data_IF_380132608606
#
_entry.id   IF_380132608606
#
_cell.length_a   1.000
_cell.length_b   1.000
_cell.length_c   1.000
_cell.angle_alpha   90.00
_cell.angle_beta   90.00
_cell.angle_gamma   90.00
#
_symmetry.space_group_name_H-M   'P 1'
#
loop_
_entity.id
_entity.type
_entity.pdbx_description
1 polymer ?
#
# COMPACT_ATOMS: atom_id res chain seq x y z
N UNK A 1 -14.73 -19.61 7.39
CA UNK A 1 -13.93 -18.44 7.57
C UNK A 1 -13.54 -18.39 5.98
N UNK A 2 -14.00 -16.95 5.87
CA UNK A 2 -12.94 -16.83 4.80
C UNK A 2 -11.58 -16.09 4.75
N UNK A 3 -11.05 -16.19 3.23
CA UNK A 3 -9.35 -16.16 3.35
C UNK A 3 -9.63 -14.42 3.95
N UNK A 4 -10.24 -13.41 3.35
CA UNK A 4 -10.12 -12.37 4.14
C UNK A 4 -10.40 -12.25 5.75
N UNK A 5 -10.84 -12.66 6.48
CA UNK A 5 -10.89 -12.79 7.71
C UNK A 5 -9.87 -13.41 8.45
N UNK A 6 -8.66 -13.62 8.04
CA UNK A 6 -7.67 -14.25 8.10
C UNK A 6 -6.89 -12.85 8.23
N UNK A 7 -7.12 -11.91 7.97
CA UNK A 7 -6.02 -10.38 7.22
C UNK A 7 -5.83 -10.03 8.69
N UNK A 8 -7.02 -9.53 9.56
CA UNK A 8 -6.39 -8.68 10.84
C UNK A 8 -5.55 -9.51 11.70
N UNK A 9 -5.68 -11.00 11.63
CA UNK A 9 -4.85 -11.69 12.63
C UNK A 9 -3.39 -11.98 12.22
N UNK A 10 -2.99 -11.85 10.84
CA UNK A 10 -1.82 -11.76 9.96
C UNK A 10 -1.00 -10.44 10.51
N UNK A 11 -1.69 -9.42 10.43
CA UNK A 11 -1.68 -7.80 11.05
C UNK A 11 -0.77 -7.81 11.99
N UNK A 12 -2.09 -8.06 13.48
CA UNK A 12 -1.56 -8.32 14.41
C UNK A 12 -0.20 -9.31 14.70
N UNK A 13 -0.07 -10.25 14.19
CA UNK A 13 1.13 -11.11 14.64
C UNK A 13 2.33 -10.69 13.49
N UNK A 14 1.90 -9.26 13.00
CA UNK A 14 3.09 -9.50 11.61
C UNK A 14 3.51 -10.16 10.74
N UNK A 15 2.47 -10.83 10.13
CA UNK A 15 3.16 -11.87 8.95
C UNK A 15 3.29 -11.18 7.99
N UNK A 16 4.23 -9.84 7.26
CA UNK A 16 3.55 -9.77 6.30
C UNK A 16 4.17 -10.54 4.76
N UNK A 17 5.03 -11.81 5.01
CA UNK A 17 5.35 -12.71 3.75
C UNK A 17 3.89 -13.53 3.60
N UNK A 18 3.08 -13.53 4.51
CA UNK A 18 1.63 -14.04 4.33
C UNK A 18 0.49 -13.30 3.63
N UNK A 19 0.71 -11.92 4.05
CA UNK A 19 0.04 -10.92 3.38
C UNK A 19 0.60 -10.98 1.89
N UNK A 20 2.12 -10.85 1.45
CA UNK A 20 2.18 -11.03 0.02
C UNK A 20 1.49 -12.02 -0.56
N UNK A 21 1.53 -13.38 -0.19
CA UNK A 21 1.13 -14.58 -0.67
C UNK A 21 -0.33 -14.55 -1.31
N UNK A 22 -1.07 -13.06 -0.23
CA UNK A 22 -2.54 -12.67 -0.34
C UNK A 22 -2.63 -12.39 -1.80
N UNK A 23 -1.81 -11.48 -2.51
CA UNK A 23 -1.39 -10.63 -3.57
C UNK A 23 -1.73 -11.20 -4.40
N UNK A 24 -2.05 -12.89 -4.55
CA UNK A 24 -2.20 -13.38 -6.22
C UNK A 24 -3.61 -14.16 -5.92
N UNK A 25 -4.70 -13.57 -4.98
CA UNK A 25 -5.70 -14.36 -4.64
C UNK A 25 -6.92 -13.81 -5.81
N UNK A 26 -7.35 -15.05 -6.14
CA UNK A 26 -8.91 -14.34 -7.24
C UNK A 26 -9.31 -12.72 -6.76
N UNK A 27 -9.40 -13.29 -5.60
CA UNK A 27 -10.92 -12.38 -5.30
C UNK A 27 -10.08 -10.75 -4.94
N UNK A 28 -10.43 -9.77 -5.86
CA UNK A 28 -10.18 -8.47 -5.46
C UNK A 28 -9.67 -8.04 -4.07
N UNK A 29 -10.70 -8.19 -3.77
CA UNK A 29 -11.18 -7.71 -2.09
C UNK A 29 -10.12 -8.45 -0.70
N UNK A 30 -9.64 -9.57 -1.29
CA UNK A 30 -8.56 -9.66 -0.36
C UNK A 30 -7.12 -9.61 -0.77
N UNK A 31 -7.06 -9.41 -1.78
CA UNK A 31 -6.05 -8.40 -2.70
C UNK A 31 -5.60 -6.91 -2.04
N UNK A 32 -7.06 -6.11 -2.52
CA UNK A 32 -6.92 -4.96 -1.99
C UNK A 32 -6.86 -5.12 -0.04
N UNK A 33 -7.50 -5.83 0.74
CA UNK A 33 -7.11 -5.68 2.21
C UNK A 33 -5.81 -6.52 2.34
N UNK A 34 -5.13 -7.29 1.87
CA UNK A 34 -3.75 -7.67 1.86
C UNK A 34 -3.02 -6.25 1.88
N UNK A 35 -2.84 -5.74 0.91
CA UNK A 35 -2.19 -4.20 0.89
C UNK A 35 -2.31 -3.28 1.82
N UNK A 36 -3.92 -2.89 2.27
CA UNK A 36 -4.21 -2.29 3.37
C UNK A 36 -3.30 -2.95 5.20
N UNK A 37 -3.25 -4.28 4.97
CA UNK A 37 -2.45 -5.01 6.16
C UNK A 37 -1.13 -4.30 5.54
N UNK A 38 -0.11 -4.87 4.77
CA UNK A 38 0.63 -4.41 4.54
C UNK A 38 1.28 -3.11 4.99
N UNK A 39 0.31 -1.98 4.57
CA UNK A 39 0.71 -0.28 5.05
C UNK A 39 0.45 -0.41 6.45
N UNK A 40 -0.59 -1.44 7.11
CA UNK A 40 -0.19 -1.53 9.15
C UNK A 40 0.62 -1.80 9.40
N UNK A 41 1.35 -3.01 9.07
CA UNK A 41 2.74 -3.68 9.80
C UNK A 41 3.79 -2.82 9.39
N UNK A 42 4.08 -2.68 7.99
CA UNK A 42 5.13 -1.26 7.59
C UNK A 42 6.66 -2.02 7.95
N UNK A 43 6.92 -2.91 8.21
CA UNK A 43 8.16 -3.55 7.95
C UNK A 43 8.79 -3.28 6.58
N UNK A 44 10.08 -3.85 6.66
CA UNK A 44 10.95 -4.13 5.73
C UNK A 44 10.17 -4.83 4.59
N UNK A 45 9.76 -6.06 4.58
CA UNK A 45 8.46 -6.58 3.24
C UNK A 45 7.68 -5.77 3.07
N UNK A 46 6.65 -5.34 3.68
CA UNK A 46 5.52 -4.76 3.47
C UNK A 46 5.91 -3.30 3.03
N UNK A 47 7.23 -2.71 3.36
CA UNK A 47 7.82 -1.21 2.10
C UNK A 47 8.31 -1.80 1.13
N UNK A 48 8.95 -3.04 0.83
CA UNK A 48 9.37 -3.49 -0.31
C UNK A 48 8.35 -4.13 -1.74
N UNK A 49 6.99 -4.59 -1.06
CA UNK A 49 6.50 -4.75 -1.51
C UNK A 49 5.61 -3.79 -2.21
N UNK A 50 5.06 -2.85 -1.18
CA UNK A 50 4.35 -1.46 -1.42
C UNK A 50 4.72 -0.87 -2.41
N UNK A 51 5.93 -0.75 -2.48
CA UNK A 51 7.02 0.17 -3.59
C UNK A 51 7.03 -0.86 -4.56
N UNK A 52 6.84 -2.19 -4.74
CA UNK A 52 6.59 -3.09 -6.34
C UNK A 52 5.31 -2.69 -6.49
N UNK A 53 4.23 -2.76 -6.00
CA UNK A 53 2.79 -2.67 -5.98
C UNK A 53 2.45 -1.40 -7.13
N UNK A 54 3.41 -0.06 -6.84
CA UNK A 54 3.46 0.62 -7.52
C UNK A 54 3.36 0.91 -9.14
N UNK A 55 4.39 -0.30 -9.35
CA UNK A 55 4.25 -0.46 -11.07
C UNK A 55 2.80 -1.96 -11.59
N UNK A 56 2.19 -1.79 -10.62
CA UNK A 56 1.50 -2.85 -10.85
C UNK A 56 0.66 -2.92 -12.11
N UNK A 57 -0.04 -3.68 -12.96
CA UNK A 57 -0.71 -3.19 -14.17
C UNK A 57 -2.00 -2.98 -13.62
N UNK A 58 -2.87 -3.00 -12.78
CA UNK A 58 -3.78 -2.73 -11.98
C UNK A 58 -3.73 -1.52 -11.28
N UNK A 59 -4.53 -0.25 -11.99
CA UNK A 59 -4.62 0.89 -11.68
C UNK A 59 -5.08 0.99 -9.85
N UNK A 60 -6.70 0.22 -9.75
CA UNK A 60 -6.58 -0.31 -8.22
C UNK A 60 -5.76 -0.98 -7.46
N UNK A 61 -4.99 -1.67 -7.66
CA UNK A 61 -3.60 -1.96 -6.87
C UNK A 61 -2.50 -1.44 -6.71
N UNK A 62 -2.51 -0.14 -7.63
CA UNK A 62 -1.30 0.93 -7.68
C UNK A 62 -2.17 1.88 -6.89
N UNK A 63 -3.33 2.37 -6.51
CA UNK A 63 -3.57 3.18 -6.03
C UNK A 63 -4.43 2.85 -4.46
N UNK A 64 -4.32 1.28 -4.16
CA UNK A 64 -4.27 0.80 -3.17
C UNK A 64 -2.84 0.26 -2.15
N UNK A 65 -1.35 0.37 -3.27
CA UNK A 65 0.00 1.00 -2.70
C UNK A 65 0.06 2.13 -2.44
N UNK A 66 -0.72 3.27 -3.04
CA UNK A 66 -0.20 4.58 -2.95
C UNK A 66 -0.66 4.90 -1.48
N UNK A 67 -2.05 4.66 -1.06
CA UNK A 67 -2.73 4.86 0.23
C UNK A 67 -2.10 4.35 1.34
N UNK A 68 -1.73 3.11 1.26
CA UNK A 68 -0.71 1.95 2.23
C UNK A 68 0.40 2.98 2.48
N UNK A 69 1.36 3.11 1.36
CA UNK A 69 2.59 4.07 1.70
C UNK A 69 2.08 5.47 2.34
N UNK A 70 1.21 6.16 2.02
CA UNK A 70 1.05 7.63 2.73
C UNK A 70 0.72 6.80 3.96
N UNK A 71 -0.25 5.59 4.73
CA UNK A 71 -0.16 5.31 6.15
C UNK A 71 1.10 5.72 6.73
N UNK A 72 2.34 4.83 6.17
CA UNK A 72 3.28 4.83 6.65
C UNK A 72 4.25 6.33 6.74
N UNK A 73 3.67 6.96 5.51
CA UNK A 73 5.03 8.13 5.34
C UNK A 73 4.52 8.83 6.76
N UNK A 74 2.98 9.19 7.25
CA UNK A 74 2.05 9.73 7.95
C UNK A 74 2.54 9.53 9.41
N UNK A 75 2.94 7.89 9.43
CA UNK A 75 2.98 7.36 10.99
C UNK A 75 4.48 7.27 11.26
N UNK A 76 5.44 7.58 9.96
CA UNK A 76 6.77 7.53 10.71
C UNK A 76 7.82 8.58 9.20
N UNK A 77 7.45 9.90 9.31
CA UNK A 77 8.19 10.96 9.19
C UNK A 77 9.15 11.61 9.06
N UNK A 78 10.23 10.39 9.45
CA UNK A 78 11.42 10.12 9.09
C UNK A 78 11.87 9.45 7.90
N UNK A 79 10.36 8.13 7.74
CA UNK A 79 10.70 7.31 6.58
C UNK A 79 10.74 7.76 5.52
N UNK A 80 11.73 8.81 4.73
CA UNK A 80 11.51 9.58 3.59
C UNK A 80 11.11 8.88 2.40
N UNK A 81 11.78 7.58 2.38
CA UNK A 81 11.68 6.15 0.90
C UNK A 81 10.06 6.20 0.75
N UNK A 82 9.04 6.12 1.42
CA UNK A 82 7.53 6.27 0.73
C UNK A 82 7.17 7.26 0.29
N UNK A 83 7.89 8.87 0.81
CA UNK A 83 7.49 10.26 0.33
C UNK A 83 8.05 10.39 -0.77
N UNK A 84 9.29 9.68 -1.47
CA UNK A 84 10.07 9.75 -2.10
C UNK A 84 9.66 8.95 -3.63
N UNK A 85 9.20 7.64 -3.31
CA UNK A 85 8.40 7.04 -4.35
C UNK A 85 7.22 7.14 -4.62
N UNK A 86 6.23 7.82 -3.71
CA UNK A 86 5.00 8.62 -4.42
C UNK A 86 5.45 9.83 -4.99
N UNK A 87 6.33 10.58 -4.83
CA UNK A 87 6.30 11.52 -5.72
C UNK A 87 7.29 11.47 -6.84
N UNK A 88 7.99 10.39 -7.10
CA UNK A 88 8.44 10.14 -8.48
C UNK A 88 7.38 9.18 -9.46
N UNK A 89 6.20 8.60 -8.41
CA UNK A 89 5.03 8.13 -9.28
C UNK A 89 4.38 9.29 -9.72
N UNK A 90 4.18 10.18 -9.30
CA UNK A 90 2.93 11.45 -9.79
C UNK A 90 3.84 11.62 -10.87
N UNK A 91 4.96 11.63 -10.79
CA UNK A 91 5.62 12.59 -12.27
C UNK A 91 5.02 11.91 -13.66
N UNK A 92 4.85 10.50 -13.29
CA UNK A 92 5.05 8.97 -14.49
C UNK A 92 3.07 8.84 -14.38
N UNK A 93 2.29 8.69 -13.53
CA UNK A 93 1.46 8.30 -13.63
C UNK A 93 0.21 9.10 -14.58
N UNK A 94 -0.42 8.00 -15.11
CA UNK A 94 -1.73 8.75 -16.08
C UNK A 94 -3.18 8.03 -15.64
N UNK A 95 -3.17 6.91 -15.12
CA UNK A 95 -4.45 6.68 -14.42
C UNK A 95 -4.94 7.67 -13.76
N UNK A 96 -6.46 8.47 -13.44
CA UNK A 96 -7.21 9.69 -13.20
C UNK A 96 -7.23 8.84 -11.30
N UNK A 97 -7.74 7.54 -11.08
CA UNK A 97 -7.89 6.85 -9.87
C UNK A 97 -6.60 6.81 -9.46
N UNK A 98 -5.03 6.81 -9.63
CA UNK A 98 -4.03 6.61 -9.03
C UNK A 98 -4.03 8.05 -8.47
N UNK A 99 -3.67 9.29 -9.82
CA UNK A 99 -3.37 10.26 -9.76
C UNK A 99 -4.24 10.64 -8.29
N UNK A 100 -5.76 10.79 -8.49
CA UNK A 100 -7.04 11.17 -7.34
C UNK A 100 -6.29 10.53 -5.65
N UNK A 101 -5.76 9.11 -5.53
CA UNK A 101 -4.48 8.66 -4.35
C UNK A 101 -3.83 8.98 -4.07
N UNK A 102 -3.02 9.86 -5.11
CA UNK A 102 -1.97 10.18 -5.00
C UNK A 102 -2.11 11.60 -4.46
N UNK A 103 -2.88 12.52 -4.88
CA UNK A 103 -3.43 13.58 -4.25
C UNK A 103 -3.64 13.81 -2.89
N UNK A 104 -4.78 13.23 -2.99
CA UNK A 104 -5.56 12.95 -1.39
C UNK A 104 -4.17 12.50 -0.39
N UNK A 105 -3.46 11.38 -0.65
CA UNK A 105 -2.47 10.91 0.29
C UNK A 105 -0.66 11.77 0.35
N UNK A 106 -0.90 12.72 -0.51
CA UNK A 106 0.34 13.94 -0.45
C UNK A 106 0.02 14.80 0.20
N UNK A 107 -1.36 15.46 0.55
CA UNK A 107 -1.96 16.28 1.10
C UNK A 107 -1.59 15.84 2.70
N UNK A 108 -2.47 14.39 2.98
CA UNK A 108 -2.38 14.19 4.09
C UNK A 108 -0.75 14.04 4.91
N UNK A 109 -0.31 13.61 4.23
CA UNK A 109 1.64 13.99 4.47
C UNK A 109 1.85 15.33 4.32
N UNK A 110 1.84 16.17 3.64
CA UNK A 110 1.98 17.44 3.61
C UNK A 110 1.57 17.92 5.45
N UNK A 111 0.33 17.46 5.93
CA UNK A 111 -0.29 17.77 7.33
C UNK A 111 0.04 17.34 8.61
N UNK A 112 0.90 16.03 8.46
CA UNK A 112 1.37 15.17 9.61
C UNK A 112 2.93 16.07 9.91
#
# INVERSE_FOLDING_TARGET
>A
MSKIDKIPKLVDKRKSDKLVAMLHDKSAEVRAAAIDGLGKIGDETAMNTLVVLLRDPSPEQRAAAVKALGLLAVRDTRNTAAKSHLQYLKTSETDETVIQALEETMTKISLA
#
